data_IF_884943294318
#
_entry.id   IF_884943294318
#
_cell.length_a   1.000
_cell.length_b   1.000
_cell.length_c   1.000
_cell.angle_alpha   90.00
_cell.angle_beta   90.00
_cell.angle_gamma   90.00
#
_symmetry.space_group_name_H-M   'P 1'
#
loop_
_entity.id
_entity.type
_entity.pdbx_description
1 polymer ?
#
# COMPACT_ATOMS: atom_id res chain seq x y z
N UNK A 1 25.10 -26.38 -15.36
CA UNK A 1 24.28 -25.56 -14.50
C UNK A 1 23.84 -24.51 -15.82
N UNK A 2 24.94 -23.25 -16.56
CA UNK A 2 24.08 -22.13 -17.23
C UNK A 2 23.93 -22.49 -18.69
N UNK A 3 23.71 -23.95 -19.07
CA UNK A 3 23.09 -23.94 -20.38
C UNK A 3 21.40 -24.22 -19.91
N UNK A 4 21.44 -25.16 -19.01
CA UNK A 4 19.85 -25.11 -18.58
C UNK A 4 19.21 -23.52 -18.40
N UNK A 5 19.63 -23.33 -17.72
CA UNK A 5 19.34 -21.64 -17.42
C UNK A 5 19.21 -20.94 -18.70
N UNK A 6 19.75 -20.90 -19.53
CA UNK A 6 19.66 -20.68 -21.08
C UNK A 6 18.76 -20.72 -22.22
N UNK A 7 18.43 -22.23 -21.82
CA UNK A 7 17.48 -22.90 -22.49
C UNK A 7 16.20 -22.77 -22.33
N UNK A 8 15.55 -22.84 -20.72
CA UNK A 8 14.77 -22.34 -19.96
C UNK A 8 14.27 -21.08 -20.07
N UNK A 9 15.23 -19.94 -20.28
CA UNK A 9 15.03 -18.74 -20.76
C UNK A 9 14.41 -18.31 -22.28
N UNK A 10 15.22 -18.81 -23.22
CA UNK A 10 15.34 -18.71 -24.46
C UNK A 10 13.69 -19.10 -24.75
N UNK A 11 13.32 -19.91 -24.09
CA UNK A 11 11.35 -20.75 -24.41
C UNK A 11 10.61 -19.75 -23.97
N UNK A 12 11.06 -18.52 -23.56
CA UNK A 12 10.21 -17.32 -22.52
C UNK A 12 10.37 -16.51 -23.13
N UNK A 13 11.60 -16.07 -23.94
CA UNK A 13 11.71 -14.72 -24.76
C UNK A 13 10.96 -14.12 -25.25
N UNK A 14 10.18 -12.84 -25.46
CA UNK A 14 9.28 -12.47 -26.24
C UNK A 14 9.68 -10.92 -26.87
N UNK A 15 9.33 -11.06 -28.17
CA UNK A 15 10.30 -10.22 -29.06
C UNK A 15 9.03 -8.95 -28.60
N UNK A 16 7.83 -8.66 -28.15
CA UNK A 16 6.94 -8.07 -27.77
C UNK A 16 7.40 -7.39 -26.24
N UNK A 17 8.48 -7.70 -25.48
CA UNK A 17 8.92 -7.36 -23.91
C UNK A 17 7.80 -7.26 -23.12
N UNK A 18 7.38 -5.81 -22.68
CA UNK A 18 6.07 -5.10 -22.04
C UNK A 18 4.96 -5.52 -22.33
N UNK A 19 5.16 -4.91 -23.79
CA UNK A 19 3.97 -4.66 -24.79
C UNK A 19 3.07 -6.10 -24.67
N UNK A 20 3.93 -7.15 -24.35
CA UNK A 20 2.89 -8.33 -24.34
C UNK A 20 1.90 -8.65 -23.27
N UNK A 21 1.78 -6.74 -21.99
CA UNK A 21 0.52 -6.64 -21.28
C UNK A 21 -0.35 -5.77 -21.98
N UNK A 22 -1.34 -5.72 -21.50
CA UNK A 22 -2.67 -5.01 -21.68
C UNK A 22 -2.92 -4.15 -20.50
N UNK A 23 -3.11 -2.84 -20.39
CA UNK A 23 -4.06 -2.73 -19.42
C UNK A 23 -5.12 -2.43 -18.96
N UNK A 24 -5.13 -2.63 -17.66
CA UNK A 24 -7.19 -2.86 -17.40
C UNK A 24 -7.89 -1.90 -17.64
N UNK A 25 -8.16 -1.33 -18.46
CA UNK A 25 -8.84 -0.06 -19.19
C UNK A 25 -9.97 -0.51 -19.84
N UNK A 26 -10.58 0.49 -20.24
CA UNK A 26 -12.19 0.35 -20.92
C UNK A 26 -12.89 -0.01 -20.50
N UNK A 27 -13.72 -1.64 -21.17
CA UNK A 27 -14.56 -2.49 -20.51
C UNK A 27 -13.72 -3.14 -19.47
N UNK A 28 -12.20 -3.21 -19.25
CA UNK A 28 -11.64 -3.80 -17.80
C UNK A 28 -11.47 -3.12 -17.10
N UNK A 29 -11.53 -2.12 -16.81
CA UNK A 29 -10.97 -0.91 -16.04
C UNK A 29 -12.21 -1.42 -14.36
N UNK A 30 -13.12 -1.79 -14.36
CA UNK A 30 -13.61 -2.45 -13.09
C UNK A 30 -13.09 -3.31 -12.58
N UNK A 31 -11.80 -3.87 -13.00
CA UNK A 31 -11.07 -4.96 -12.38
C UNK A 31 -10.36 -4.31 -11.24
N UNK A 32 -9.98 -2.80 -11.70
CA UNK A 32 -9.34 -1.61 -10.49
C UNK A 32 -10.05 -0.74 -9.75
N UNK A 33 -11.17 -0.87 -9.37
CA UNK A 33 -12.46 -0.53 -8.82
C UNK A 33 -12.24 -0.93 -7.17
N UNK A 34 -11.92 -0.47 -6.38
CA UNK A 34 -12.06 -0.67 -4.62
C UNK A 34 -13.49 -1.38 -4.61
N UNK A 35 -12.94 -3.05 -3.70
CA UNK A 35 -14.24 -3.73 -4.15
C UNK A 35 -14.44 -3.57 -2.24
N UNK A 36 -13.78 -3.11 -1.83
CA UNK A 36 -14.18 -2.89 -0.20
C UNK A 36 -14.57 -1.46 0.17
N UNK A 37 -14.83 -0.87 -0.79
CA UNK A 37 -15.25 0.49 -0.26
C UNK A 37 -17.14 0.10 -0.68
N UNK A 38 -17.48 0.37 0.54
CA UNK A 38 -19.01 0.23 0.38
C UNK A 38 -20.20 1.13 0.20
N UNK A 39 -19.47 2.62 0.71
CA UNK A 39 -19.58 3.24 0.55
C UNK A 39 -18.94 4.74 0.05
N UNK A 40 -18.83 5.40 -0.78
CA UNK A 40 -17.90 6.44 -1.54
C UNK A 40 -18.58 7.58 -0.46
N UNK A 41 -16.64 7.99 -0.12
CA UNK A 41 -16.64 9.47 0.75
C UNK A 41 -16.78 10.69 0.09
N UNK A 42 -18.38 11.14 0.52
CA UNK A 42 -18.67 12.48 -0.27
C UNK A 42 -17.67 13.62 0.57
N UNK A 43 -17.03 14.02 0.01
CA UNK A 43 -16.12 15.26 0.53
C UNK A 43 -16.11 16.32 -0.49
N UNK A 44 -16.23 17.81 -0.25
CA UNK A 44 -15.95 18.38 -1.07
C UNK A 44 -14.60 18.50 -1.59
N UNK A 45 -14.02 19.06 -2.92
CA UNK A 45 -13.11 18.97 -3.09
C UNK A 45 -12.00 20.29 -2.18
N UNK A 46 -10.47 20.01 -2.23
CA UNK A 46 -9.72 20.50 -1.54
C UNK A 46 -9.02 21.37 -2.52
N UNK A 47 -8.86 22.50 -2.18
CA UNK A 47 -8.01 23.40 -3.11
C UNK A 47 -7.56 24.56 -1.81
N UNK A 48 -5.93 23.91 -1.15
CA UNK A 48 -5.23 24.43 -0.08
C UNK A 48 -3.86 23.86 -0.66
N UNK A 49 -3.10 24.50 0.57
CA UNK A 49 -1.57 24.18 0.09
C UNK A 49 -1.23 23.17 1.60
N UNK A 50 -0.42 22.95 1.59
CA UNK A 50 0.44 21.67 2.56
C UNK A 50 1.82 22.21 2.81
N UNK A 51 2.39 21.79 3.62
CA UNK A 51 3.58 21.93 4.23
C UNK A 51 4.50 20.36 2.50
N UNK A 52 3.86 19.03 3.06
CA UNK A 52 4.60 17.96 2.69
C UNK A 52 2.82 17.07 2.03
N UNK A 53 3.40 16.49 1.04
CA UNK A 53 2.36 15.56 0.37
C UNK A 53 3.04 14.18 0.21
N UNK A 54 2.76 13.51 0.59
CA UNK A 54 3.24 11.54 0.83
C UNK A 54 2.33 10.60 -0.01
N UNK A 55 2.44 10.55 -1.37
CA UNK A 55 1.16 9.64 -2.26
C UNK A 55 1.88 8.01 -1.81
N UNK A 56 0.23 7.19 -1.23
CA UNK A 56 0.17 6.07 -0.77
C UNK A 56 0.37 5.95 0.32
N UNK A 57 -0.78 5.37 0.83
CA UNK A 57 -1.34 5.06 2.40
C UNK A 57 -0.43 3.15 3.01
N UNK A 58 0.58 3.37 1.81
CA UNK A 58 0.94 1.81 2.55
C UNK A 58 2.19 1.67 3.66
N UNK A 59 3.31 0.76 3.72
CA UNK A 59 3.90 1.08 5.18
C UNK A 59 4.98 1.87 4.23
N UNK A 60 5.35 2.26 2.97
CA UNK A 60 6.41 3.15 2.86
C UNK A 60 5.75 5.00 3.24
N UNK A 61 4.50 4.78 2.61
CA UNK A 61 4.02 6.25 3.49
C UNK A 61 3.32 6.87 4.70
N UNK A 62 3.02 5.33 5.48
CA UNK A 62 3.03 5.49 6.89
C UNK A 62 3.99 5.58 7.77
N UNK A 63 5.23 4.91 7.35
CA UNK A 63 6.75 5.19 7.52
C UNK A 63 6.95 6.63 7.47
N UNK A 64 6.54 7.09 5.99
CA UNK A 64 6.64 8.49 5.54
C UNK A 64 6.57 9.51 7.18
N UNK A 65 5.15 9.40 6.92
CA UNK A 65 4.10 10.08 7.89
C UNK A 65 4.25 9.86 9.31
N UNK A 66 5.01 8.75 10.09
CA UNK A 66 5.20 8.50 11.09
C UNK A 66 6.59 9.27 11.42
N UNK A 67 7.50 9.71 10.52
CA UNK A 67 8.94 10.02 11.12
C UNK A 67 8.93 11.59 10.92
N UNK A 68 7.98 11.96 9.90
CA UNK A 68 7.74 13.67 9.78
C UNK A 68 6.44 13.84 10.99
N UNK A 69 6.03 13.26 11.44
CA UNK A 69 5.13 13.63 12.69
C UNK A 69 5.84 13.55 13.70
N UNK A 70 7.28 13.04 14.11
CA UNK A 70 7.84 12.34 15.53
C UNK A 70 9.02 14.03 15.03
N UNK A 71 9.14 14.32 13.52
CA UNK A 71 10.46 15.42 13.49
C UNK A 71 9.46 16.58 13.56
N UNK A 72 8.14 16.32 13.93
CA UNK A 72 7.16 17.78 14.37
C UNK A 72 6.63 18.43 12.90
N UNK A 73 6.05 17.96 12.15
CA UNK A 73 5.38 18.30 10.87
C UNK A 73 4.29 18.12 10.79
N UNK A 74 3.52 19.22 11.00
CA UNK A 74 2.31 19.00 11.87
C UNK A 74 1.23 18.90 10.26
N UNK A 75 1.51 19.49 9.28
CA UNK A 75 1.31 20.33 8.00
C UNK A 75 1.20 18.83 6.60
N UNK A 76 0.78 18.02 7.22
CA UNK A 76 1.11 16.76 6.58
C UNK A 76 0.09 15.93 5.53
N UNK A 77 0.12 15.94 4.28
CA UNK A 77 -1.12 15.26 3.90
C UNK A 77 -0.89 13.87 3.73
N UNK A 78 -1.31 12.68 3.57
CA UNK A 78 -1.07 11.44 2.68
C UNK A 78 -2.37 11.32 1.93
N UNK A 79 -2.13 10.65 0.66
CA UNK A 79 -2.83 10.76 -0.68
C UNK A 79 -3.14 9.28 -0.92
N UNK A 80 -4.11 8.37 -0.72
CA UNK A 80 -4.37 6.98 -1.20
C UNK A 80 -5.48 7.21 -1.50
N UNK A 81 -5.35 6.15 -2.93
CA UNK A 81 -6.41 5.88 -3.86
C UNK A 81 -7.32 4.78 -3.00
N UNK A 82 -7.03 4.13 -2.34
CA UNK A 82 -7.93 2.70 -1.46
C UNK A 82 -8.68 3.37 -0.42
N UNK A 83 -9.89 2.71 0.02
CA UNK A 83 -10.61 3.23 1.27
C UNK A 83 -9.87 3.33 2.64
N UNK A 84 -8.74 2.64 2.78
CA UNK A 84 -7.96 3.23 4.35
C UNK A 84 -6.50 2.44 4.06
N UNK A 85 -5.32 2.83 5.16
CA UNK A 85 -4.35 2.55 5.37
C UNK A 85 -4.11 1.18 4.90
N UNK A 86 -2.58 0.62 4.19
CA UNK A 86 -2.03 -0.69 4.41
C UNK A 86 -1.92 -0.82 2.52
N UNK A 87 -2.32 0.24 1.98
CA UNK A 87 -1.44 -0.01 0.29
C UNK A 87 -1.52 -1.85 -0.60
N UNK A 88 -0.36 -2.25 -0.54
CA UNK A 88 -0.48 -3.80 -1.01
C UNK A 88 -1.46 -4.68 -0.26
N UNK A 89 -1.23 -4.53 1.58
CA UNK A 89 -2.13 -5.00 2.03
C UNK A 89 -3.88 -4.62 2.66
N UNK A 90 -4.19 -3.58 2.20
CA UNK A 90 -5.73 -2.78 1.95
C UNK A 90 -6.18 -4.23 0.72
N UNK A 91 -5.14 -4.07 -0.47
CA UNK A 91 -5.62 -4.29 -1.65
C UNK A 91 -5.66 -6.07 -1.98
N UNK A 92 -4.56 -6.17 -1.27
CA UNK A 92 -4.58 -7.86 -1.36
C UNK A 92 -5.41 -9.08 -0.51
N UNK A 93 -6.60 -8.97 -0.51
CA UNK A 93 -6.47 -10.18 0.61
C UNK A 93 -7.78 -10.98 -0.22
N UNK A 94 -7.05 -12.03 -1.27
CA UNK A 94 -7.44 -13.12 -1.32
C UNK A 94 -7.01 -14.36 -0.47
N UNK A 95 -7.91 -15.47 -0.40
CA UNK A 95 -7.61 -16.70 0.84
C UNK A 95 -6.09 -17.39 0.86
N UNK A 96 -5.55 -16.94 1.94
CA UNK A 96 -4.03 -18.11 2.09
C UNK A 96 -3.30 -16.37 1.85
N UNK A 97 -3.56 -15.04 1.46
CA UNK A 97 -2.61 -14.24 1.63
C UNK A 97 -1.57 -13.90 3.25
N UNK A 98 -0.26 -13.91 2.29
CA UNK A 98 0.74 -13.46 3.59
C UNK A 98 1.82 -13.27 3.09
N UNK A 99 2.67 -12.76 4.00
CA UNK A 99 4.15 -11.79 3.81
C UNK A 99 4.78 -13.20 3.29
N UNK A 100 6.44 -13.20 2.62
CA UNK A 100 7.18 -14.44 2.67
C UNK A 100 8.36 -13.93 2.74
N UNK A 101 8.47 -12.74 4.01
CA UNK A 101 9.87 -12.60 5.30
C UNK A 101 9.28 -12.45 6.48
N UNK A 102 10.04 -12.59 7.12
CA UNK A 102 9.40 -12.96 8.65
C UNK A 102 8.89 -11.98 8.94
N UNK A 103 7.77 -11.85 10.08
CA UNK A 103 7.08 -11.12 10.28
C UNK A 103 7.96 -9.42 11.56
N UNK A 104 8.72 -10.59 12.42
CA UNK A 104 9.64 -9.55 12.87
C UNK A 104 10.57 -8.48 12.29
N UNK A 105 10.84 -9.13 10.98
CA UNK A 105 11.73 -7.80 9.75
C UNK A 105 10.70 -7.15 8.65
N UNK A 106 9.78 -7.78 8.70
CA UNK A 106 8.57 -6.97 7.39
C UNK A 106 8.44 -6.05 8.19
N UNK A 107 7.52 -6.46 9.10
CA UNK A 107 6.85 -5.36 9.79
C UNK A 107 7.10 -3.94 10.51
N UNK A 108 7.37 -3.04 9.85
CA UNK A 108 8.04 -1.44 10.48
C UNK A 108 7.48 -1.09 11.83
N UNK A 109 8.15 -0.22 12.55
CA UNK A 109 7.89 0.01 14.15
C UNK A 109 7.66 -0.73 14.95
N UNK A 110 7.66 -1.97 15.13
CA UNK A 110 7.11 -3.36 15.79
C UNK A 110 7.31 -2.32 17.18
N UNK A 111 8.39 -1.44 17.43
CA UNK A 111 9.28 -1.56 19.00
C UNK A 111 8.29 -0.26 19.54
N UNK A 112 8.31 0.71 18.33
CA UNK A 112 7.55 1.64 18.50
C UNK A 112 5.91 1.43 19.00
N UNK A 113 5.34 0.98 18.02
CA UNK A 113 3.87 0.73 18.85
C UNK A 113 3.60 -0.71 19.49
N UNK A 114 4.99 -1.38 20.21
CA UNK A 114 4.87 -2.19 21.12
C UNK A 114 3.75 -3.32 20.85
N UNK A 115 4.27 -4.37 19.45
CA UNK A 115 3.31 -4.95 18.84
C UNK A 115 4.30 -5.99 18.33
N UNK A 116 3.74 -7.40 18.98
CA UNK A 116 4.33 -8.39 18.75
C UNK A 116 3.60 -9.07 17.51
N UNK A 117 4.02 -9.59 16.48
CA UNK A 117 3.23 -10.40 15.58
C UNK A 117 3.05 -12.13 15.86
N UNK A 118 1.75 -12.19 15.49
CA UNK A 118 1.08 -13.92 16.28
C UNK A 118 1.22 -14.88 15.55
N UNK A 119 2.69 -14.58 14.07
CA UNK A 119 2.83 -16.26 13.66
C UNK A 119 4.51 -15.86 12.96
N UNK A 120 5.06 -15.95 12.73
CA UNK A 120 6.66 -15.97 12.07
C UNK A 120 6.62 -14.95 10.43
N UNK A 121 5.28 -15.43 10.05
CA UNK A 121 4.82 -15.58 8.45
C UNK A 121 3.11 -14.46 9.03
N UNK A 122 3.21 -13.04 8.97
CA UNK A 122 2.06 -12.63 9.34
C UNK A 122 0.97 -13.01 8.14
N UNK A 123 -0.19 -13.38 8.46
CA UNK A 123 -1.40 -12.88 7.12
C UNK A 123 -1.59 -12.03 6.84
N UNK A 124 -2.38 -12.15 5.58
CA UNK A 124 -2.37 -10.15 5.07
C UNK A 124 -3.39 -9.31 6.23
N UNK A 125 -4.40 -10.29 6.87
CA UNK A 125 -5.20 -9.35 7.51
C UNK A 125 -4.90 -9.20 8.75
N UNK A 126 -3.32 -9.87 9.49
CA UNK A 126 -3.03 -9.24 10.28
C UNK A 126 -2.29 -8.18 10.08
N UNK A 127 -1.66 -7.90 8.84
CA UNK A 127 -0.70 -6.76 8.35
C UNK A 127 -1.09 -5.21 7.95
N UNK A 128 -2.54 -5.33 7.48
CA UNK A 128 -3.70 -4.91 7.32
C UNK A 128 -4.75 -4.04 8.63
N UNK A 129 -5.03 -4.98 10.14
CA UNK A 129 -4.98 -4.13 10.97
C UNK A 129 -3.66 -3.42 11.49
N UNK A 130 -2.60 -3.96 11.58
CA UNK A 130 -1.11 -3.66 12.09
C UNK A 130 -1.00 -1.86 11.31
N UNK A 131 -1.02 -2.14 10.05
CA UNK A 131 -1.23 -0.59 9.14
C UNK A 131 -2.22 0.37 9.73
N UNK A 132 -3.64 0.05 10.02
CA UNK A 132 -4.25 0.50 10.37
C UNK A 132 -3.58 1.04 12.38
N UNK A 133 -3.26 0.31 12.87
CA UNK A 133 -2.34 0.51 14.68
C UNK A 133 -1.39 1.86 13.92
N UNK A 134 -0.88 1.43 13.17
CA UNK A 134 0.06 2.55 12.52
C UNK A 134 -0.33 4.32 12.06
N UNK A 135 -1.36 3.94 11.35
CA UNK A 135 -1.80 5.16 11.24
C UNK A 135 -2.96 5.62 12.39
N UNK A 136 -2.86 4.79 13.48
CA UNK A 136 -3.66 5.52 14.20
C UNK A 136 -2.57 6.15 15.61
N UNK A 137 -1.61 5.17 15.77
CA UNK A 137 -0.22 5.56 17.00
C UNK A 137 0.20 6.65 16.26
N UNK A 138 0.52 7.19 15.24
CA UNK A 138 0.95 8.25 14.38
C UNK A 138 0.36 9.58 14.02
N UNK A 139 -1.19 9.78 14.69
CA UNK A 139 -2.15 10.41 13.94
C UNK A 139 -2.07 10.86 12.35
N UNK A 140 -1.90 9.41 11.71
CA UNK A 140 -1.93 10.09 10.20
C UNK A 140 -3.42 10.07 9.56
N UNK A 141 -4.38 9.30 10.32
CA UNK A 141 -5.98 9.77 10.14
C UNK A 141 -6.07 11.14 10.14
N UNK A 142 -5.65 11.93 10.40
CA UNK A 142 -5.87 13.28 10.61
C UNK A 142 -5.58 14.22 9.51
N UNK A 143 -5.24 13.91 8.57
CA UNK A 143 -4.45 14.42 7.22
C UNK A 143 -4.37 13.48 5.97
N UNK A 144 -5.31 12.50 6.10
CA UNK A 144 -4.97 11.53 5.01
C UNK A 144 -6.60 11.49 4.33
N UNK A 145 -6.38 11.70 2.96
CA UNK A 145 -7.21 11.90 2.01
C UNK A 145 -7.49 10.42 1.18
N UNK A 146 -7.99 9.32 1.42
CA UNK A 146 -8.27 8.51 1.37
C UNK A 146 -9.43 8.29 0.19
N UNK A 147 -9.76 7.56 -1.09
CA UNK A 147 -10.59 7.38 -2.14
C UNK A 147 -10.22 8.43 -3.45
N UNK A 148 -8.88 8.79 -3.41
CA UNK A 148 -8.44 9.88 -4.00
C UNK A 148 -6.80 9.74 -5.13
N UNK A 149 -7.19 9.40 -6.44
CA UNK A 149 -6.24 9.15 -7.09
C UNK A 149 -5.32 10.36 -7.79
N UNK A 150 -3.83 10.45 -7.40
CA UNK A 150 -3.61 11.28 -8.35
C UNK A 150 -3.48 10.94 -9.70
N UNK A 151 -3.55 12.03 -10.18
CA UNK A 151 -3.48 12.11 -11.84
C UNK A 151 -2.41 13.41 -12.56
N UNK A 152 -1.80 12.84 -13.40
CA UNK A 152 -0.72 14.02 -13.51
C UNK A 152 -0.53 13.60 -15.00
#
# INVERSE_FOLDING_TARGET
>A
MRDRYRVERDKRLRADGNDQYIEVVGEFAHYTDDPYVESPIDRPPLTDEVDVIVVGGGFGGLQMGARLREAGVEDLRIIEKGGDFGGTWYWNRYPGAQCDIESYIYLPLLEEVGYIPQEKYSYAREILDYSRRLGEHYRLYDGVMFQTEVTG
#
